data_IF_417241073824
#
_entry.id   IF_417241073824
#
_cell.length_a   1.000
_cell.length_b   1.000
_cell.length_c   1.000
_cell.angle_alpha   90.00
_cell.angle_beta   90.00
_cell.angle_gamma   90.00
#
_symmetry.space_group_name_H-M   'P 1'
#
loop_
_entity.id
_entity.type
_entity.pdbx_description
1 polymer ?
#
# COMPACT_ATOMS: atom_id res chain seq x y z
N UNK A 1 5.99 9.18 8.91
CA UNK A 1 7.17 9.98 9.78
C UNK A 1 8.20 10.64 8.82
N UNK A 2 9.22 11.13 9.64
CA UNK A 2 10.26 11.79 8.99
C UNK A 2 10.98 12.76 10.27
N UNK A 3 12.37 11.83 10.42
CA UNK A 3 13.80 11.95 11.34
C UNK A 3 13.99 13.36 11.37
N UNK A 4 14.20 13.69 12.79
CA UNK A 4 14.22 15.00 12.87
C UNK A 4 16.14 15.08 12.53
N UNK A 5 16.49 16.60 12.19
CA UNK A 5 17.56 16.46 11.49
C UNK A 5 17.55 18.10 12.49
N UNK A 6 19.28 18.17 12.42
CA UNK A 6 19.69 19.38 12.52
C UNK A 6 19.54 20.75 11.51
N UNK A 7 18.82 19.86 10.01
CA UNK A 7 18.45 20.88 9.46
C UNK A 7 17.13 20.90 9.61
N UNK A 8 16.18 22.23 9.22
CA UNK A 8 14.61 22.17 9.38
C UNK A 8 14.22 21.30 8.30
N UNK A 9 13.56 20.45 8.94
CA UNK A 9 12.34 19.73 8.02
C UNK A 9 11.13 20.92 7.10
N UNK A 10 11.53 20.64 5.63
CA UNK A 10 10.49 21.70 5.06
C UNK A 10 9.18 21.05 4.42
N UNK A 11 8.20 22.02 4.60
CA UNK A 11 6.88 21.19 3.66
C UNK A 11 6.26 22.07 2.86
N UNK A 12 6.79 21.61 1.50
CA UNK A 12 6.42 22.06 0.65
C UNK A 12 4.55 21.78 -0.25
N UNK A 13 4.49 22.43 -0.23
CA UNK A 13 2.78 22.44 -1.30
C UNK A 13 3.28 22.95 -2.10
N UNK A 14 3.00 21.99 -3.55
CA UNK A 14 3.20 22.57 -4.74
C UNK A 14 1.90 22.71 -5.27
N UNK A 15 0.83 23.68 -5.60
CA UNK A 15 -0.26 23.40 -5.97
C UNK A 15 -0.07 24.08 -7.16
N UNK A 16 -0.68 23.11 -8.48
CA UNK A 16 -1.10 23.63 -9.88
C UNK A 16 -1.38 25.24 -10.07
N UNK A 17 -0.84 25.75 -10.35
CA UNK A 17 -1.31 27.39 -10.87
C UNK A 17 -2.01 27.08 -12.28
N UNK A 18 -3.19 26.29 -12.62
CA UNK A 18 -4.13 26.33 -13.39
C UNK A 18 -4.87 25.26 -12.87
N UNK A 19 -6.06 26.25 -12.73
CA UNK A 19 -7.28 25.67 -12.23
C UNK A 19 -7.89 24.83 -13.14
N UNK A 20 -8.08 23.46 -12.83
CA UNK A 20 -9.03 22.72 -13.71
C UNK A 20 -10.46 22.65 -13.16
N UNK A 21 -11.36 24.17 -13.91
CA UNK A 21 -12.86 23.68 -13.39
C UNK A 21 -13.42 25.18 -13.71
N UNK A 22 -14.35 25.34 -13.12
CA UNK A 22 -14.91 26.86 -13.14
C UNK A 22 -14.65 27.52 -12.00
N UNK A 23 -13.98 27.40 -10.82
CA UNK A 23 -13.79 28.03 -9.87
C UNK A 23 -12.33 27.71 -9.17
N UNK A 24 -11.66 28.76 -8.82
CA UNK A 24 -10.46 28.75 -8.11
C UNK A 24 -11.09 27.96 -6.61
N UNK A 25 -10.64 27.14 -5.81
CA UNK A 25 -11.61 26.67 -4.88
C UNK A 25 -10.56 27.61 -4.18
N UNK A 26 -10.70 27.75 -2.63
CA UNK A 26 -10.11 28.53 -1.88
C UNK A 26 -9.93 27.19 -0.47
N UNK A 27 -8.22 26.46 -0.86
CA UNK A 27 -7.53 26.06 -0.33
C UNK A 27 -7.30 25.80 1.34
N UNK A 28 -7.57 25.34 2.33
CA UNK A 28 -7.36 25.55 3.46
C UNK A 28 -6.67 24.35 4.06
N UNK A 29 -5.29 24.13 4.90
CA UNK A 29 -4.82 22.85 5.31
C UNK A 29 -5.14 22.91 6.80
N UNK A 30 -5.08 22.17 7.24
CA UNK A 30 -4.65 21.73 8.62
C UNK A 30 -4.02 20.83 9.52
N UNK A 31 -2.47 21.31 9.61
CA UNK A 31 -1.14 20.40 9.93
C UNK A 31 -1.33 20.25 11.41
N UNK A 32 -1.27 19.14 11.68
CA UNK A 32 -0.84 18.41 13.47
C UNK A 32 0.74 18.13 13.04
N UNK A 33 1.93 19.00 13.65
CA UNK A 33 2.82 17.67 14.10
C UNK A 33 3.19 17.16 15.45
N UNK A 34 3.59 16.33 15.77
CA UNK A 34 3.89 15.89 17.21
C UNK A 34 5.07 15.17 16.72
N UNK A 35 6.40 15.86 17.94
CA UNK A 35 7.67 14.89 18.35
C UNK A 35 7.87 14.49 19.61
N UNK A 36 8.43 13.23 18.69
CA UNK A 36 9.27 12.43 19.76
C UNK A 36 10.40 12.16 20.31
N UNK A 37 10.60 12.11 21.25
CA UNK A 37 12.12 11.68 21.24
C UNK A 37 12.85 10.43 20.95
N UNK A 38 13.88 10.20 21.08
CA UNK A 38 15.19 9.45 19.52
C UNK A 38 15.08 8.16 20.98
N UNK A 39 14.62 8.13 21.69
CA UNK A 39 14.56 7.02 22.92
C UNK A 39 13.25 6.40 22.94
N UNK A 40 12.18 7.23 22.28
CA UNK A 40 11.03 6.48 22.57
C UNK A 40 10.72 5.15 22.18
N UNK A 41 9.97 4.26 22.94
CA UNK A 41 10.00 2.76 22.44
C UNK A 41 9.01 2.67 21.37
N UNK A 42 8.23 3.31 20.86
CA UNK A 42 7.69 2.92 19.69
C UNK A 42 7.78 4.15 18.25
N UNK A 43 9.11 4.21 18.42
CA UNK A 43 9.66 5.03 17.14
C UNK A 43 9.24 4.16 15.86
N UNK A 44 9.10 5.02 14.69
CA UNK A 44 8.77 4.48 13.78
C UNK A 44 9.81 3.92 12.91
N UNK A 45 10.58 2.74 12.54
CA UNK A 45 11.84 2.68 11.97
C UNK A 45 11.88 3.56 10.44
N UNK A 46 13.25 3.90 9.98
CA UNK A 46 13.46 4.64 8.84
C UNK A 46 12.39 4.32 7.32
N UNK A 47 12.18 5.19 6.82
CA UNK A 47 11.24 4.79 5.50
C UNK A 47 10.18 4.57 6.19
N UNK A 48 9.31 4.82 6.97
CA UNK A 48 7.89 4.19 7.00
C UNK A 48 7.28 5.85 7.47
N UNK A 49 6.09 5.65 5.98
CA UNK A 49 5.27 6.56 6.03
C UNK A 49 4.24 6.32 6.91
N UNK A 50 3.65 5.09 7.11
CA UNK A 50 3.01 5.00 8.25
C UNK A 50 3.27 4.29 8.80
N UNK A 51 2.45 3.92 10.22
CA UNK A 51 3.17 2.98 11.24
C UNK A 51 2.36 2.98 12.27
N UNK A 52 1.99 1.56 12.22
CA UNK A 52 1.09 0.79 12.99
C UNK A 52 1.66 0.13 14.00
N UNK A 53 1.22 -0.05 15.14
CA UNK A 53 1.16 -0.54 16.51
C UNK A 53 0.49 -0.71 17.62
N UNK A 54 0.68 -1.64 18.56
CA UNK A 54 -0.06 -1.36 20.07
C UNK A 54 -1.23 -3.05 19.47
N UNK A 55 -2.21 -2.94 18.35
CA UNK A 55 -3.21 -3.42 17.79
C UNK A 55 -2.50 -5.10 16.98
N UNK A 56 -2.83 -6.05 17.62
CA UNK A 56 -2.67 -7.50 17.00
C UNK A 56 -3.44 -7.18 15.15
N UNK A 57 -4.60 -6.97 15.67
CA UNK A 57 -5.15 -6.98 14.06
C UNK A 57 -6.26 -4.98 14.06
N UNK A 58 -5.81 -4.41 13.15
CA UNK A 58 -5.86 -3.13 12.45
C UNK A 58 -6.31 -3.41 11.13
N UNK A 59 -6.80 -1.90 10.79
CA UNK A 59 -6.79 -1.52 9.34
C UNK A 59 -6.27 -0.52 9.08
N UNK A 60 -5.72 -0.97 7.77
CA UNK A 60 -4.36 0.04 6.84
C UNK A 60 -5.21 0.21 5.70
N UNK A 61 -4.65 1.65 4.93
CA UNK A 61 -5.66 1.51 4.18
C UNK A 61 -3.83 3.00 3.30
N UNK A 62 -3.84 3.11 1.91
CA UNK A 62 -3.35 4.06 1.54
C UNK A 62 -3.75 5.41 1.42
N UNK A 63 -2.57 6.55 1.33
CA UNK A 63 -2.97 7.56 1.26
C UNK A 63 -4.55 7.92 0.68
N UNK A 64 -5.19 8.96 0.69
CA UNK A 64 -6.78 9.34 -0.22
C UNK A 64 -7.50 8.49 -0.22
N UNK A 65 -7.88 7.22 0.08
CA UNK A 65 -8.45 6.22 -0.21
C UNK A 65 -9.82 6.46 -0.14
N UNK A 66 -9.96 7.10 1.14
CA UNK A 66 -11.67 7.45 1.23
C UNK A 66 -12.34 8.92 0.32
N UNK A 67 -11.12 9.60 -0.17
CA UNK A 67 -10.85 10.56 -1.61
C UNK A 67 -11.88 9.47 -2.85
N UNK A 68 -11.41 8.52 -2.80
CA UNK A 68 -12.23 8.01 -4.42
C UNK A 68 -11.11 7.92 -5.43
N UNK A 69 -9.79 8.08 -4.83
CA UNK A 69 -8.43 8.28 -5.83
C UNK A 69 -7.23 8.34 -5.18
N UNK A 70 -6.38 7.39 -5.89
CA UNK A 70 -4.84 7.38 -4.97
C UNK A 70 -4.29 8.48 -5.74
N UNK A 71 -3.22 9.38 -5.96
CA UNK A 71 -2.22 10.03 -6.16
C UNK A 71 -0.99 9.55 -7.13
N UNK A 72 -0.43 10.35 -7.78
CA UNK A 72 0.75 9.98 -8.97
C UNK A 72 1.53 9.86 -8.14
N UNK A 73 3.30 9.03 -8.25
CA UNK A 73 4.44 9.17 -7.79
C UNK A 73 4.35 8.97 -6.04
N UNK A 74 3.63 8.14 -5.74
CA UNK A 74 3.45 8.04 -4.11
C UNK A 74 4.66 6.79 -3.99
N UNK A 75 5.21 6.54 -2.78
CA UNK A 75 5.79 5.64 -2.33
C UNK A 75 5.39 5.20 -0.88
N UNK A 76 4.34 4.93 -0.75
CA UNK A 76 3.97 5.02 0.94
C UNK A 76 4.43 3.56 1.47
N UNK A 77 5.72 3.51 2.31
CA UNK A 77 5.65 2.45 3.06
C UNK A 77 4.78 1.79 4.81
N UNK A 78 3.91 1.55 4.53
CA UNK A 78 3.54 1.14 5.85
C UNK A 78 4.02 -0.11 6.51
N UNK A 79 4.64 0.62 7.70
CA UNK A 79 4.82 -0.47 8.35
C UNK A 79 4.30 -1.02 10.03
N UNK A 80 4.34 -2.25 10.68
CA UNK A 80 3.62 -2.69 11.62
C UNK A 80 4.75 -3.29 12.26
N UNK A 81 4.35 -2.36 13.39
CA UNK A 81 5.04 -3.13 14.52
C UNK A 81 4.35 -4.68 15.24
N UNK A 82 5.72 -5.42 15.30
CA UNK A 82 5.75 -6.89 15.50
C UNK A 82 5.68 -6.67 16.77
N UNK A 83 4.09 -6.83 17.12
CA UNK A 83 3.41 -7.00 19.00
C UNK A 83 4.41 -9.00 19.69
N UNK A 84 4.90 -8.64 20.68
CA UNK A 84 5.53 -9.79 21.32
C UNK A 84 4.73 -11.08 21.23
N UNK A 85 5.74 -12.22 20.67
CA UNK A 85 4.75 -13.52 20.37
C UNK A 85 4.65 -13.81 19.08
N UNK A 86 4.38 -12.35 18.69
CA UNK A 86 3.63 -13.02 17.10
C UNK A 86 5.27 -12.98 15.96
N UNK A 87 4.87 -13.52 15.00
CA UNK A 87 6.00 -14.06 13.85
C UNK A 87 5.18 -14.10 12.38
N UNK A 88 4.14 -13.77 12.63
CA UNK A 88 2.98 -14.34 10.89
C UNK A 88 2.36 -12.78 11.24
N UNK A 89 2.17 -12.41 10.04
CA UNK A 89 1.00 -11.39 9.44
C UNK A 89 0.38 -11.84 8.60
N UNK A 90 -0.68 -11.58 8.59
CA UNK A 90 -1.97 -11.94 7.47
C UNK A 90 -2.65 -10.70 7.21
N UNK A 91 -2.73 -10.32 5.67
CA UNK A 91 -3.86 -9.33 4.78
C UNK A 91 -4.78 -10.03 4.05
N UNK A 92 -6.36 -9.41 4.17
CA UNK A 92 -7.06 -9.24 3.90
C UNK A 92 -8.03 -8.49 3.36
N UNK A 93 -8.35 -8.16 1.99
CA UNK A 93 -8.89 -7.08 1.56
C UNK A 93 -10.33 -6.94 2.08
N UNK A 94 -10.90 -5.91 3.12
CA UNK A 94 -12.32 -5.65 3.38
C UNK A 94 -13.28 -6.69 2.40
N UNK A 95 -13.46 -5.67 1.24
CA UNK A 95 -14.08 -6.43 0.24
C UNK A 95 -12.77 -6.48 -1.65
N UNK A 96 -13.36 -7.12 -1.95
CA UNK A 96 -12.28 -7.45 -3.49
C UNK A 96 -11.85 -6.48 -4.21
N UNK A 97 -13.06 -5.20 -4.22
CA UNK A 97 -13.00 -4.03 -4.96
C UNK A 97 -11.84 -2.97 -3.65
N UNK A 98 -11.94 -3.17 -2.43
CA UNK A 98 -11.18 -2.21 -1.80
C UNK A 98 -9.31 -2.72 -2.22
N UNK A 99 -9.29 -3.35 -3.37
CA UNK A 99 -7.73 -3.48 -3.57
C UNK A 99 -8.27 -2.91 -5.09
N UNK A 100 -7.69 -1.74 -5.53
CA UNK A 100 -7.68 -1.13 -6.82
C UNK A 100 -6.68 -0.03 -6.68
N UNK A 101 -5.45 -0.76 -7.34
CA UNK A 101 -4.37 -0.30 -7.23
C UNK A 101 -4.12 0.36 -9.12
N UNK A 102 -4.21 -0.44 -10.23
CA UNK A 102 -4.30 0.10 -11.41
C UNK A 102 -5.18 -0.65 -12.44
N UNK A 103 -5.74 -0.61 -13.30
CA UNK A 103 -6.22 -1.41 -14.42
C UNK A 103 -6.84 -0.29 -15.81
N UNK A 104 -6.94 -1.76 -16.77
CA UNK A 104 -7.79 -1.51 -17.98
C UNK A 104 -8.87 -2.80 -17.64
N UNK A 105 -10.02 -2.44 -18.02
CA UNK A 105 -11.09 -3.20 -18.07
C UNK A 105 -10.73 -4.76 -18.81
N UNK A 106 -9.42 -5.19 -19.02
CA UNK A 106 -9.29 -6.67 -19.47
C UNK A 106 -8.18 -7.01 -18.40
N UNK A 107 -7.47 -6.41 -17.72
CA UNK A 107 -6.41 -6.83 -16.60
C UNK A 107 -6.77 -6.72 -15.85
N UNK A 108 -7.91 -7.60 -14.75
CA UNK A 108 -8.42 -8.04 -13.58
C UNK A 108 -7.18 -8.91 -12.85
N UNK A 109 -6.58 -8.53 -12.27
CA UNK A 109 -5.92 -9.12 -10.89
C UNK A 109 -4.13 -9.53 -11.47
N UNK A 110 -3.33 -9.29 -10.97
CA UNK A 110 -2.00 -9.51 -10.96
C UNK A 110 -1.25 -9.62 -9.71
N UNK A 111 -1.44 -11.13 -9.55
CA UNK A 111 -1.14 -11.50 -8.29
C UNK A 111 0.09 -12.83 -9.17
N UNK A 112 0.94 -13.17 -8.29
CA UNK A 112 1.91 -14.18 -9.00
C UNK A 112 3.41 -14.04 -9.82
N UNK A 113 3.96 -12.25 -9.03
CA UNK A 113 5.52 -11.73 -9.78
C UNK A 113 5.13 -11.56 -11.22
N UNK A 114 3.50 -10.85 -11.42
CA UNK A 114 3.89 -10.43 -12.75
C UNK A 114 4.10 -9.07 -13.15
N UNK A 115 5.21 -9.23 -14.11
CA UNK A 115 6.49 -8.22 -14.55
C UNK A 115 5.87 -6.59 -14.95
N UNK A 116 4.26 -6.88 -15.47
CA UNK A 116 3.95 -5.22 -14.90
C UNK A 116 3.59 -4.51 -14.15
N UNK A 117 3.26 -5.47 -12.85
CA UNK A 117 3.29 -4.71 -11.88
C UNK A 117 4.89 -4.25 -11.32
N UNK A 118 4.22 -2.79 -10.65
CA UNK A 118 5.56 -1.90 -10.38
C UNK A 118 7.02 -1.43 -11.46
N UNK A 119 6.30 -1.97 -12.72
CA UNK A 119 7.59 -1.08 -13.87
C UNK A 119 8.05 -2.08 -14.36
N UNK A 120 8.40 -3.41 -13.93
CA UNK A 120 9.88 -3.91 -14.47
C UNK A 120 9.50 -4.97 -15.32
N UNK A 121 9.50 -4.65 -16.89
CA UNK A 121 10.40 -5.59 -17.81
C UNK A 121 10.90 -6.75 -17.07
N UNK A 122 10.86 -8.56 -17.60
CA UNK A 122 11.61 -9.68 -17.59
C UNK A 122 13.22 -9.18 -17.73
N UNK A 123 13.40 -8.51 -18.33
CA UNK A 123 14.99 -7.89 -18.52
C UNK A 123 15.24 -6.78 -17.28
N UNK A 124 14.71 -6.16 -16.42
CA UNK A 124 14.70 -5.57 -15.15
C UNK A 124 15.11 -4.09 -15.52
N UNK A 125 14.43 -3.67 -16.67
CA UNK A 125 14.44 -2.52 -17.41
C UNK A 125 13.27 -1.61 -17.06
N UNK A 126 12.70 -0.85 -16.81
CA UNK A 126 11.52 -0.05 -16.40
C UNK A 126 10.53 0.00 -17.74
N UNK A 127 9.68 -0.33 -17.56
CA UNK A 127 8.58 -0.18 -18.57
C UNK A 127 7.40 0.07 -17.65
N UNK A 128 6.26 0.16 -19.28
CA UNK A 128 4.81 1.25 -18.49
C UNK A 128 4.29 -0.08 -17.66
N UNK A 129 5.07 0.23 -16.41
CA UNK A 129 4.21 -1.05 -15.39
C UNK A 129 2.66 -0.29 -14.61
N UNK A 130 2.30 -0.89 -14.00
CA UNK A 130 1.48 -0.69 -13.09
C UNK A 130 1.93 -0.38 -11.91
N UNK A 131 0.58 0.83 -11.41
CA UNK A 131 0.99 0.55 -10.01
C UNK A 131 1.05 -0.41 -8.68
N UNK A 132 1.41 -0.65 -8.17
CA UNK A 132 1.54 -2.15 -6.99
C UNK A 132 1.22 -1.93 -5.91
N UNK A 133 0.85 -2.77 -5.35
CA UNK A 133 1.36 -3.28 -3.71
C UNK A 133 2.91 -4.53 -3.92
N UNK A 134 3.46 -4.22 -2.78
CA UNK A 134 4.58 -5.23 -2.35
C UNK A 134 4.37 -5.36 -0.86
N UNK A 135 3.98 -6.51 -0.96
CA UNK A 135 4.37 -7.24 0.50
C UNK A 135 5.35 -8.44 -0.05
N UNK A 136 6.48 -8.04 1.02
CA UNK A 136 6.90 -9.26 0.63
C UNK A 136 6.83 -11.11 1.42
N UNK A 137 7.23 -12.08 0.43
CA UNK A 137 7.30 -13.35 1.27
C UNK A 137 5.47 -13.83 1.55
N UNK A 138 4.76 -13.25 0.32
CA UNK A 138 3.21 -13.59 0.36
C UNK A 138 2.79 -14.97 0.33
N UNK A 139 2.39 -15.81 1.30
CA UNK A 139 1.76 -17.12 1.08
C UNK A 139 0.28 -17.25 1.09
N UNK A 140 -0.14 -18.00 0.50
CA UNK A 140 -1.73 -18.47 0.42
C UNK A 140 -2.10 -18.79 1.79
N UNK A 141 -2.70 -18.06 2.73
CA UNK A 141 -2.73 -18.95 4.18
C UNK A 141 -3.58 -20.11 4.14
N UNK A 142 -4.64 -20.94 3.11
CA UNK A 142 -4.70 -22.04 3.08
C UNK A 142 -4.52 -23.34 2.81
N UNK A 143 -2.99 -22.55 1.79
CA UNK A 143 -1.69 -23.24 1.06
C UNK A 143 -0.31 -22.73 1.68
N UNK A 144 -0.07 -22.51 2.92
CA UNK A 144 1.41 -21.98 3.21
C UNK A 144 2.55 -22.38 2.19
N UNK A 145 2.43 -23.40 1.49
CA UNK A 145 3.70 -23.63 0.83
C UNK A 145 3.64 -23.07 -0.68
N UNK A 146 2.82 -22.70 -0.83
CA UNK A 146 2.25 -21.91 -2.38
C UNK A 146 2.92 -20.48 -2.13
N UNK A 147 3.74 -19.72 -3.11
CA UNK A 147 4.25 -18.35 -2.88
C UNK A 147 3.64 -17.68 -3.91
N UNK A 148 2.87 -16.53 -3.72
CA UNK A 148 2.40 -15.67 -4.42
C UNK A 148 2.89 -14.65 -5.30
N UNK A 149 4.48 -14.51 -4.53
CA UNK A 149 5.05 -13.59 -5.32
C UNK A 149 5.13 -12.36 -4.13
N UNK A 150 6.02 -11.05 -4.58
CA UNK A 150 6.12 -10.33 -3.64
C UNK A 150 5.18 -9.14 -3.95
N UNK A 151 4.88 -8.81 -5.37
CA UNK A 151 4.29 -7.74 -5.85
C UNK A 151 3.20 -7.90 -6.50
N UNK A 152 2.11 -7.23 -6.62
CA UNK A 152 0.78 -7.08 -7.19
C UNK A 152 0.27 -6.06 -7.30
N UNK A 153 -0.63 -6.27 -8.47
CA UNK A 153 -0.95 -4.94 -9.58
C UNK A 153 -2.84 -5.34 -9.57
N UNK A 154 -3.67 -4.31 -10.28
CA UNK A 154 -5.29 -4.72 -10.55
C UNK A 154 -5.83 -4.19 -9.70
N UNK A 155 -7.51 -4.77 -10.64
CA UNK A 155 -8.79 -4.03 -9.42
C UNK A 155 -10.16 -4.79 -9.56
N UNK A 156 -10.63 -4.62 -8.33
CA UNK A 156 -11.38 -5.88 -8.19
C UNK A 156 -11.29 -7.18 -8.04
N UNK A 157 -9.96 -7.66 -7.62
CA UNK A 157 -9.75 -9.20 -7.60
C UNK A 157 -8.89 -9.33 -6.20
N UNK A 158 -9.29 -8.41 -5.24
CA UNK A 158 -8.71 -8.48 -3.94
C UNK A 158 -7.32 -8.62 -4.01
N UNK A 159 -6.50 -9.54 -3.17
CA UNK A 159 -5.29 -9.94 -3.15
C UNK A 159 -4.30 -11.01 -3.77
N UNK A 160 -5.37 -11.79 -4.14
CA UNK A 160 -5.00 -13.19 -4.74
C UNK A 160 -6.53 -13.49 -5.87
N UNK A 161 -6.48 -13.54 -6.79
CA UNK A 161 -7.66 -13.28 -8.20
C UNK A 161 -8.47 -14.48 -7.97
N UNK A 162 -9.64 -13.38 -7.33
CA UNK A 162 -10.61 -13.70 -7.14
C UNK A 162 -11.81 -13.31 -8.25
N UNK A 163 -12.97 -14.32 -8.45
CA UNK A 163 -14.16 -13.56 -9.21
C UNK A 163 -14.32 -12.15 -8.67
N UNK A 164 -15.01 -11.59 -9.57
CA UNK A 164 -16.05 -10.27 -9.15
C UNK A 164 -17.14 -10.43 -8.40
N UNK A 165 -16.80 -9.87 -7.16
CA UNK A 165 -17.99 -9.92 -6.66
C UNK A 165 -17.77 -10.99 -5.55
N UNK A 166 -16.83 -12.03 -5.74
CA UNK A 166 -16.22 -13.13 -4.41
C UNK A 166 -15.72 -12.41 -3.00
N UNK A 167 -15.52 -13.08 -1.52
CA UNK A 167 -14.96 -12.87 -0.90
C UNK A 167 -13.80 -12.83 -0.89
N UNK A 168 -12.82 -11.56 -0.11
CA UNK A 168 -11.34 -11.64 -0.14
C UNK A 168 -10.70 -12.70 -0.03
N UNK A 169 -9.81 -13.47 -0.03
CA UNK A 169 -9.09 -14.56 0.09
C UNK A 169 -7.69 -14.04 1.30
N UNK A 170 -7.39 -14.32 2.00
CA UNK A 170 -6.41 -14.47 3.33
C UNK A 170 -4.98 -14.90 2.73
N UNK A 171 -4.37 -14.10 2.66
CA UNK A 171 -2.84 -14.40 2.05
C UNK A 171 -1.91 -13.06 3.66
N UNK A 172 -0.63 -14.40 3.90
CA UNK A 172 0.30 -14.36 4.53
C UNK A 172 1.58 -14.12 4.40
N UNK A 173 2.40 -13.48 5.54
CA UNK A 173 3.92 -13.54 5.35
C UNK A 173 4.62 -13.64 6.51
N UNK A 174 5.53 -14.67 6.50
CA UNK A 174 6.12 -14.71 7.52
C UNK A 174 7.59 -13.74 7.93
N UNK A 175 7.92 -12.93 6.50
CA UNK A 175 9.21 -12.21 6.47
C UNK A 175 9.26 -10.82 7.36
N UNK A 176 10.33 -10.97 8.12
CA UNK A 176 10.27 -9.15 8.83
C UNK A 176 11.09 -8.42 8.46
N UNK A 177 11.59 -7.57 9.17
CA UNK A 177 10.35 -6.56 9.20
C UNK A 177 8.67 -6.48 8.34
N UNK A 178 7.47 -6.22 9.47
CA UNK A 178 6.05 -6.55 8.66
C UNK A 178 5.77 -5.71 8.05
N UNK A 179 5.87 -5.03 6.26
CA UNK A 179 5.40 -4.08 5.87
C UNK A 179 4.69 -3.92 4.37
N UNK A 180 4.10 -3.10 4.26
CA UNK A 180 3.10 -3.45 2.59
C UNK A 180 3.89 -1.61 2.30
N UNK A 181 4.63 -1.86 1.17
CA UNK A 181 4.66 -0.69 -0.20
C UNK A 181 3.68 -0.58 -1.05
N UNK A 182 3.00 0.60 -1.05
CA UNK A 182 2.44 1.18 -2.57
C UNK A 182 3.86 1.79 -3.36
N UNK A 183 3.37 1.85 -4.26
CA UNK A 183 3.95 2.27 -5.65
C UNK A 183 2.94 2.88 -6.12
N UNK A 184 2.90 4.20 -6.67
CA UNK A 184 2.31 4.79 -8.37
C UNK A 184 3.12 5.17 -8.85
N UNK A 185 3.38 4.96 -10.28
CA UNK A 185 4.16 5.85 -10.89
C UNK A 185 3.52 7.20 -11.37
N UNK A 186 4.31 7.73 -12.84
CA UNK A 186 3.73 9.48 -12.94
C UNK A 186 2.71 9.47 -13.36
N UNK A 187 2.04 8.91 -13.98
CA UNK A 187 1.07 9.23 -14.66
C UNK A 187 -0.14 8.50 -14.36
N UNK A 188 -1.44 9.26 -13.61
CA UNK A 188 -2.76 8.47 -13.97
C UNK A 188 -3.24 8.62 -14.92
N UNK A 189 -3.56 8.69 -16.03
CA UNK A 189 -4.22 8.80 -17.86
C UNK A 189 -5.67 8.42 -17.33
N UNK A 190 -6.14 9.37 -18.55
CA UNK A 190 -7.79 9.03 -18.10
C UNK A 190 -8.18 7.94 -18.68
N UNK A 191 -7.86 7.23 -19.18
CA UNK A 191 -8.28 5.32 -19.79
C UNK A 191 -7.93 4.59 -17.98
N UNK A 192 -7.31 4.80 -17.19
CA UNK A 192 -7.25 3.74 -16.15
C UNK A 192 -8.25 3.90 -15.10
N UNK A 193 -8.85 2.56 -15.01
CA UNK A 193 -9.79 2.20 -14.21
C UNK A 193 -9.05 1.70 -12.45
N UNK A 194 -10.36 1.49 -11.91
CA UNK A 194 -9.77 1.26 -10.71
C UNK A 194 -8.19 1.54 -9.55
N UNK A 195 -8.15 3.20 -9.67
CA UNK A 195 -7.13 3.90 -8.74
C UNK A 195 -7.51 4.73 -7.10
N UNK A 196 -8.60 3.49 -6.97
CA UNK A 196 -8.90 3.87 -5.31
C UNK A 196 -8.06 4.16 -4.06
N UNK A 197 -6.45 2.73 -4.68
CA UNK A 197 -5.67 2.43 -3.82
C UNK A 197 -6.29 1.12 -2.90
N UNK A 198 -5.51 1.13 -1.85
CA UNK A 198 -5.79 -0.20 -1.13
C UNK A 198 -6.54 -0.33 0.32
N UNK A 199 -6.96 -0.95 1.19
CA UNK A 199 -7.61 -0.97 2.08
C UNK A 199 -7.63 -2.76 2.71
N UNK A 200 -6.82 -2.96 3.50
CA UNK A 200 -6.64 -3.88 3.68
C UNK A 200 -6.75 -4.38 5.82
N UNK A 201 -7.17 -4.90 6.26
CA UNK A 201 -7.89 -6.00 7.41
C UNK A 201 -6.01 -6.69 7.71
N UNK A 202 -4.77 -6.13 8.36
CA UNK A 202 -3.94 -7.09 9.01
C UNK A 202 -3.93 -7.47 10.12
N UNK A 203 -3.88 -8.79 10.18
CA UNK A 203 -3.66 -9.67 11.60
C UNK A 203 -2.31 -10.12 11.51
N UNK A 204 -1.89 -10.15 12.93
CA UNK A 204 -0.53 -10.72 13.57
C UNK A 204 -0.75 -12.09 14.46
N UNK A 205 0.14 -13.02 13.93
CA UNK A 205 -0.10 -14.22 14.80
C UNK A 205 1.18 -14.86 15.21
N UNK A 206 0.69 -15.66 15.96
CA UNK A 206 1.83 -16.54 16.77
C UNK A 206 2.56 -18.06 16.43
N UNK A 207 1.53 -18.18 15.52
CA UNK A 207 1.77 -19.70 14.76
C UNK A 207 1.85 -19.91 13.64
N UNK A 208 2.63 -20.48 13.37
CA UNK A 208 2.82 -21.27 11.61
C UNK A 208 3.97 -20.16 11.28
N UNK A 209 4.56 -19.80 11.92
CA UNK A 209 6.51 -19.69 11.40
C UNK A 209 6.51 -21.33 11.61
#
# INVERSE_FOLDING_TARGET
YVDASEACNDLRFVLGNQGVGTGIANRQWSVKVTQYACDFKNLAPEGCTQYHFGASTDIIQTYNFAGGRHLADQNQNICIRRERGNCKICFTAIEAIDVAVSGVLADMGFNNDDKKCCGYSPAGLADQGFDCIIIPGLMKSAAPNERLGDSMCGHNAGLVDVPVGADSVTVCSTRQPFNVRFRSDTFETMGELGILGFRLVYTQNSNGC
#
